data_IF_181387363174
#
_entry.id   IF_181387363174
#
_cell.length_a   1.000
_cell.length_b   1.000
_cell.length_c   1.000
_cell.angle_alpha   90.00
_cell.angle_beta   90.00
_cell.angle_gamma   90.00
#
_symmetry.space_group_name_H-M   'P 1'
#
loop_
_entity.id
_entity.type
_entity.pdbx_description
1 polymer ?
#
# COMPACT_ATOMS: atom_id res chain seq x y z
N UNK A 1 -24.23 10.04 -17.79
CA UNK A 1 -23.28 8.80 -17.16
C UNK A 1 -22.25 9.68 -17.09
N UNK A 2 -21.92 11.29 -16.50
CA UNK A 2 -20.83 11.80 -15.14
C UNK A 2 -20.94 11.30 -14.02
N UNK A 3 -22.39 11.41 -13.37
CA UNK A 3 -22.22 11.12 -12.39
C UNK A 3 -21.39 10.11 -11.39
N UNK A 4 -22.33 8.79 -12.20
CA UNK A 4 -22.19 7.02 -11.97
C UNK A 4 -20.35 7.13 -12.14
N UNK A 5 -19.74 7.43 -12.82
CA UNK A 5 -18.41 7.59 -12.48
C UNK A 5 -17.86 8.09 -11.66
N UNK A 6 -17.96 9.36 -11.13
CA UNK A 6 -17.44 9.75 -10.27
C UNK A 6 -17.93 9.32 -8.77
N UNK A 7 -19.34 8.87 -8.43
CA UNK A 7 -19.52 8.05 -7.78
C UNK A 7 -18.88 6.63 -7.31
N UNK A 8 -18.54 5.94 -8.30
CA UNK A 8 -16.87 4.95 -8.58
C UNK A 8 -15.66 5.12 -7.92
N UNK A 9 -15.59 6.62 -8.39
CA UNK A 9 -14.57 6.81 -8.09
C UNK A 9 -14.40 6.83 -6.31
N UNK A 10 -15.75 7.72 -6.03
CA UNK A 10 -15.37 8.42 -4.55
C UNK A 10 -15.61 7.30 -4.05
N UNK A 11 -16.31 6.51 -4.26
CA UNK A 11 -16.13 5.05 -3.65
C UNK A 11 -15.38 3.56 -3.51
N UNK A 12 -14.45 3.77 -4.55
CA UNK A 12 -12.65 3.42 -4.66
C UNK A 12 -11.88 4.50 -3.66
N UNK A 13 -12.00 5.83 -3.69
CA UNK A 13 -10.85 6.57 -2.45
C UNK A 13 -11.91 6.11 -1.23
N UNK A 14 -12.94 6.36 -0.94
CA UNK A 14 -13.29 5.99 0.59
C UNK A 14 -13.01 4.99 1.34
N UNK A 15 -13.05 3.72 0.51
CA UNK A 15 -12.96 2.50 1.04
C UNK A 15 -11.49 2.46 1.45
N UNK A 16 -10.37 3.04 0.60
CA UNK A 16 -8.93 3.20 0.85
C UNK A 16 -8.86 4.09 2.41
N UNK A 17 -9.42 4.61 2.87
CA UNK A 17 -8.87 5.78 3.86
C UNK A 17 -9.99 5.63 5.24
N UNK A 18 -10.03 4.03 5.34
CA UNK A 18 -10.05 3.36 6.55
C UNK A 18 -8.73 3.64 7.62
N UNK A 19 -8.82 3.67 8.58
CA UNK A 19 -7.53 3.71 9.38
C UNK A 19 -7.73 2.05 9.53
N UNK A 20 -6.71 1.13 8.70
CA UNK A 20 -6.80 -0.40 9.52
C UNK A 20 -6.16 -0.40 11.25
N UNK A 21 -7.56 -0.68 11.59
CA UNK A 21 -7.54 -1.01 13.29
C UNK A 21 -6.73 -2.40 13.43
N UNK A 22 -5.69 -2.94 14.38
CA UNK A 22 -5.06 -3.86 14.05
C UNK A 22 -5.20 -4.61 15.69
N UNK A 23 -5.10 -5.49 16.12
CA UNK A 23 -4.75 -6.02 17.16
C UNK A 23 -3.94 -7.03 17.57
N UNK A 24 -3.62 -7.33 18.74
CA UNK A 24 -2.29 -8.36 19.23
C UNK A 24 -2.62 -9.76 18.80
N UNK A 25 -1.83 -10.14 17.91
CA UNK A 25 -2.09 -11.21 16.92
C UNK A 25 -2.09 -11.52 16.00
N UNK A 26 -2.62 -10.44 15.12
CA UNK A 26 -2.83 -10.34 13.66
C UNK A 26 -1.48 -10.23 12.93
N UNK A 27 -1.96 -11.62 12.13
CA UNK A 27 -0.55 -11.08 11.22
C UNK A 27 -0.76 -10.11 9.99
N UNK A 28 0.22 -8.96 10.23
CA UNK A 28 0.09 -7.83 9.01
C UNK A 28 1.31 -8.36 8.17
N UNK A 29 1.31 -7.60 7.29
CA UNK A 29 2.19 -7.26 6.47
C UNK A 29 2.81 -5.83 6.39
N UNK A 30 4.37 -5.31 7.00
CA UNK A 30 4.04 -4.50 6.25
C UNK A 30 4.82 -4.17 4.78
N UNK A 31 4.10 -3.19 4.09
CA UNK A 31 4.50 -2.84 2.66
C UNK A 31 6.29 -1.88 3.00
N UNK A 32 7.00 -2.59 2.16
CA UNK A 32 8.31 -1.70 2.45
C UNK A 32 8.81 -1.00 1.17
N UNK A 33 9.27 -0.13 0.79
CA UNK A 33 9.71 0.16 -0.03
C UNK A 33 11.08 0.05 0.16
N UNK A 34 12.02 -0.45 -0.89
CA UNK A 34 13.37 -0.33 -0.96
C UNK A 34 14.09 0.96 -0.54
N UNK A 35 13.87 1.83 0.96
CA UNK A 35 14.83 3.10 0.61
C UNK A 35 16.36 3.16 0.93
N UNK A 36 16.61 3.57 -0.38
CA UNK A 36 18.05 3.95 -0.57
C UNK A 36 19.17 4.71 0.47
N UNK A 37 19.78 4.03 1.63
CA UNK A 37 20.66 4.75 2.43
C UNK A 37 21.51 5.96 1.33
N UNK A 38 21.93 6.51 1.94
CA UNK A 38 22.43 7.57 1.29
C UNK A 38 24.33 7.01 0.73
N UNK A 39 24.06 6.51 -0.73
CA UNK A 39 25.30 5.76 -1.19
C UNK A 39 25.31 4.46 -2.42
N UNK A 40 23.93 3.68 -1.73
CA UNK A 40 23.54 2.71 -2.78
C UNK A 40 22.28 2.53 -3.15
N UNK A 41 22.01 2.45 -4.79
CA UNK A 41 20.78 2.20 -5.26
C UNK A 41 20.55 0.87 -5.65
N UNK A 42 19.54 0.32 -4.76
CA UNK A 42 18.97 -0.96 -4.94
C UNK A 42 18.39 -0.98 -6.32
N UNK A 43 18.60 -1.36 -7.40
CA UNK A 43 18.22 -1.39 -8.62
C UNK A 43 16.56 -2.89 -8.26
N UNK A 44 15.75 -1.93 -8.39
CA UNK A 44 14.47 -2.79 -7.77
C UNK A 44 14.61 -4.16 -8.98
N UNK A 45 15.02 -5.15 -7.99
CA UNK A 45 14.61 -5.99 -9.10
C UNK A 45 13.36 -6.71 -9.13
N UNK A 46 12.78 -7.04 -10.38
CA UNK A 46 11.38 -7.18 -10.40
C UNK A 46 10.60 -8.00 -9.39
N UNK A 47 11.10 -9.08 -8.75
CA UNK A 47 11.04 -9.63 -7.39
C UNK A 47 11.64 -9.75 -6.20
N UNK A 48 12.14 -8.09 -5.83
CA UNK A 48 12.25 -7.97 -4.37
C UNK A 48 10.58 -8.08 -3.51
N UNK A 49 10.92 -8.85 -2.43
CA UNK A 49 9.82 -8.80 -1.31
C UNK A 49 9.40 -7.28 -0.64
N UNK A 50 8.29 -7.23 -1.28
CA UNK A 50 7.65 -5.85 -0.83
C UNK A 50 7.35 -5.52 0.40
N UNK A 51 6.97 -7.05 1.36
CA UNK A 51 6.39 -6.96 2.28
C UNK A 51 7.00 -7.94 3.38
N UNK A 52 7.04 -7.18 4.63
CA UNK A 52 7.68 -8.30 6.09
C UNK A 52 6.19 -8.30 7.11
N UNK A 53 6.38 -10.00 6.87
CA UNK A 53 5.32 -10.54 7.65
C UNK A 53 6.04 -11.08 9.10
#
# INVERSE_FOLDING_TARGET
MMKVAQDRQKSYADRRQRPLEFEAGDHVFLRVTPTTGVGRALKARKLTPKFIG
#
